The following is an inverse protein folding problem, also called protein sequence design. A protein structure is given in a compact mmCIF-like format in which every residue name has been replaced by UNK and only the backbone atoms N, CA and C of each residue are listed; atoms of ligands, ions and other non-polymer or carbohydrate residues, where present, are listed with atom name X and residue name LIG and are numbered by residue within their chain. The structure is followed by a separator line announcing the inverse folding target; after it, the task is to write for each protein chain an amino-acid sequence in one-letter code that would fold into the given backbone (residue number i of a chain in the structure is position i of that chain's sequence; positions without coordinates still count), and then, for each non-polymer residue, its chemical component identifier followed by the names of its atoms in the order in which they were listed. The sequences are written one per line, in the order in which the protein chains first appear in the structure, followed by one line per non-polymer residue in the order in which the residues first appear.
data_IF_719065189151
#
_entry.id   IF_719065189151
#
_cell.length_a   1.000
_cell.length_b   1.000
_cell.length_c   1.000
_cell.angle_alpha   90.00
_cell.angle_beta   90.00
_cell.angle_gamma   90.00
#
_symmetry.space_group_name_H-M   'P 1'
#
loop_
_entity.id
_entity.type
_entity.pdbx_description
1 polymer ?
#
# COMPACT_ATOMS: atom_id res chain seq x y z
N UNK A 1 52.99 12.55 6.33
CA UNK A 1 51.75 12.02 7.50
C UNK A 1 49.99 12.67 6.64
N UNK A 2 50.18 13.61 6.08
CA UNK A 2 49.12 15.17 5.97
C UNK A 2 47.92 14.08 4.69
N UNK A 3 48.02 12.64 3.77
CA UNK A 3 47.45 12.29 3.19
C UNK A 3 46.55 11.19 4.07
N UNK A 4 47.08 11.07 4.90
CA UNK A 4 46.41 9.82 5.53
C UNK A 4 45.52 10.64 6.25
N UNK A 5 45.47 11.56 6.94
CA UNK A 5 44.56 12.57 7.74
C UNK A 5 44.03 13.07 7.26
N UNK A 6 43.84 13.21 5.51
CA UNK A 6 42.61 13.88 4.55
C UNK A 6 41.98 12.56 4.20
N UNK A 7 42.17 11.71 4.13
CA UNK A 7 41.65 10.65 3.75
C UNK A 7 40.78 9.94 4.90
N UNK A 8 41.36 10.18 6.30
CA UNK A 8 40.38 9.88 6.81
C UNK A 8 39.58 10.73 7.44
N UNK A 9 39.33 11.91 6.98
CA UNK A 9 38.62 13.05 7.25
C UNK A 9 37.50 12.80 5.98
N UNK A 10 37.69 12.71 5.12
CA UNK A 10 36.98 12.36 3.76
C UNK A 10 36.00 10.88 4.29
N UNK A 11 36.62 9.67 5.14
CA UNK A 11 36.37 9.05 5.24
C UNK A 11 35.11 9.08 6.94
N UNK A 12 35.55 10.30 8.00
CA UNK A 12 34.46 10.62 8.22
C UNK A 12 33.15 11.55 8.41
N UNK A 13 33.08 11.84 6.74
CA UNK A 13 32.02 12.23 6.52
C UNK A 13 30.94 11.59 5.63
N UNK A 14 31.50 10.25 5.21
CA UNK A 14 30.88 9.68 3.91
C UNK A 14 29.94 8.44 4.78
N UNK A 15 30.22 8.46 6.76
CA UNK A 15 29.57 7.57 7.45
C UNK A 15 28.52 8.72 7.84
N UNK A 16 27.81 9.49 7.72
CA UNK A 16 26.75 10.16 8.59
C UNK A 16 25.91 9.99 7.72
N UNK A 17 24.96 9.22 8.01
CA UNK A 17 23.48 8.69 7.00
C UNK A 17 22.60 9.82 7.38
N UNK A 18 22.59 10.40 5.90
CA UNK A 18 22.15 11.89 5.53
C UNK A 18 19.96 11.40 5.83
N UNK A 19 19.78 11.81 6.52
CA UNK A 19 18.21 11.31 7.12
C UNK A 19 17.23 12.00 5.32
N UNK A 20 18.11 13.21 5.56
CA UNK A 20 17.59 14.15 3.88
C UNK A 20 17.30 13.45 2.70
N UNK A 21 18.20 12.87 2.35
CA UNK A 21 18.20 11.68 1.89
C UNK A 21 17.58 10.76 2.17
N UNK A 22 17.90 9.59 3.03
CA UNK A 22 16.18 8.54 3.10
C UNK A 22 14.99 9.24 2.87
N UNK A 23 14.67 10.41 3.67
CA UNK A 23 13.20 10.74 3.81
C UNK A 23 12.87 11.31 1.92
N UNK A 24 13.93 12.05 1.61
CA UNK A 24 13.86 12.16 -0.56
C UNK A 24 13.93 10.71 -0.83
N UNK A 25 14.54 9.61 -0.75
CA UNK A 25 14.14 8.67 -1.62
C UNK A 25 12.94 7.58 -1.25
N UNK A 26 12.31 7.98 -0.05
CA UNK A 26 10.41 7.44 0.45
C UNK A 26 9.99 8.33 -0.36
N UNK A 27 10.22 9.53 -0.13
CA UNK A 27 8.80 10.31 -1.32
C UNK A 27 9.05 10.03 -2.42
N UNK A 28 10.66 10.04 -2.86
CA UNK A 28 10.06 9.61 -4.12
C UNK A 28 9.78 8.28 -4.93
N UNK A 29 10.24 6.94 -4.08
CA UNK A 29 10.13 5.86 -4.72
C UNK A 29 8.55 5.45 -4.20
N UNK A 30 8.05 6.19 -3.18
CA UNK A 30 6.67 6.69 -3.36
C UNK A 30 5.49 7.24 -4.10
N UNK A 31 6.21 7.77 -4.70
CA UNK A 31 5.77 9.04 -6.11
C UNK A 31 5.69 7.61 -7.25
N UNK A 32 7.27 6.91 -7.71
CA UNK A 32 7.25 6.23 -8.16
C UNK A 32 6.02 5.11 -8.58
N UNK A 33 6.10 4.32 -7.05
CA UNK A 33 5.21 3.27 -6.52
C UNK A 33 4.16 3.62 -7.07
N UNK A 34 3.47 4.39 -6.65
CA UNK A 34 1.80 5.54 -7.02
C UNK A 34 1.71 5.50 -8.69
N UNK A 35 2.56 6.14 -9.29
CA UNK A 35 2.12 6.08 -10.66
C UNK A 35 2.78 4.80 -11.31
N UNK A 36 3.22 4.11 -11.35
CA UNK A 36 2.93 3.02 -11.55
C UNK A 36 2.11 1.75 -11.30
N UNK A 37 1.60 1.83 -9.99
CA UNK A 37 0.04 1.39 -9.85
C UNK A 37 -1.14 1.83 -10.49
N UNK A 38 -0.83 2.90 -10.47
CA UNK A 38 -1.93 4.08 -10.74
C UNK A 38 -2.28 3.59 -12.71
N UNK A 39 -0.95 3.92 -13.36
CA UNK A 39 -0.95 3.52 -14.58
C UNK A 39 -1.72 2.52 -14.92
N UNK A 40 -0.90 1.25 -14.09
CA UNK A 40 -1.12 -0.11 -14.56
C UNK A 40 -2.87 -0.28 -14.09
N UNK A 41 -3.48 0.87 -12.90
CA UNK A 41 -4.56 -0.07 -12.70
C UNK A 41 -5.52 0.87 -13.81
N UNK A 42 -5.34 1.64 -14.43
CA UNK A 42 -5.68 2.86 -15.31
C UNK A 42 -5.78 2.13 -17.04
N UNK A 43 -4.37 1.22 -17.13
CA UNK A 43 -4.54 0.53 -18.28
C UNK A 43 -5.63 -1.15 -18.00
N UNK A 44 -5.64 -1.62 -16.78
CA UNK A 44 -6.30 -2.82 -16.75
C UNK A 44 -8.49 -2.00 -16.42
N UNK A 45 -8.55 -1.24 -15.93
CA UNK A 45 -9.81 -0.83 -16.24
C UNK A 45 -10.72 -0.33 -17.78
N UNK A 46 -9.13 0.61 -18.44
CA UNK A 46 -9.39 0.89 -19.83
C UNK A 46 -10.19 -0.05 -20.84
N UNK A 47 -8.82 -1.51 -20.72
CA UNK A 47 -9.26 -2.23 -21.38
C UNK A 47 -9.96 -3.62 -21.05
N UNK A 48 -10.38 -4.08 -19.61
CA UNK A 48 -11.59 -4.06 -19.14
C UNK A 48 -12.78 -3.95 -19.64
N UNK A 49 -12.85 -2.46 -19.66
CA UNK A 49 -14.51 -2.01 -20.60
C UNK A 49 -14.42 -2.14 -21.88
N UNK A 50 -13.06 -2.08 -22.21
CA UNK A 50 -13.13 -2.28 -24.40
C UNK A 50 -13.18 -3.97 -24.44
N UNK A 51 -12.81 -4.93 -23.78
CA UNK A 51 -13.15 -6.45 -23.81
C UNK A 51 -14.63 -6.62 -23.69
N UNK A 52 -14.90 -5.91 -22.29
CA UNK A 52 -16.52 -6.22 -21.83
C UNK A 52 -17.52 -5.44 -23.00
N UNK A 53 -17.26 -4.40 -23.47
CA UNK A 53 -18.20 -4.01 -24.86
C UNK A 53 -17.82 -5.26 -26.14
N UNK A 54 -17.02 -5.43 -26.39
CA UNK A 54 -16.41 -6.38 -27.69
C UNK A 54 -17.02 -7.41 -27.28
N UNK A 55 -17.13 -8.64 -26.25
CA UNK A 55 -17.97 -9.39 -25.89
C UNK A 55 -19.25 -9.45 -25.55
N UNK A 56 -19.66 -8.81 -24.56
CA UNK A 56 -20.76 -8.58 -24.44
C UNK A 56 -21.95 -7.28 -24.88
N UNK A 57 -21.39 -6.61 -25.55
CA UNK A 57 -22.19 -5.64 -26.23
C UNK A 57 -23.36 -5.05 -25.42
N UNK A 58 -24.73 -5.01 -25.42
CA UNK A 58 -25.77 -4.41 -24.76
C UNK A 58 -26.01 -4.99 -23.54
N UNK A 59 -25.62 -6.26 -23.19
CA UNK A 59 -25.59 -7.10 -22.33
C UNK A 59 -24.22 -6.38 -21.25
N UNK A 60 -22.99 -5.63 -22.09
CA UNK A 60 -22.10 -5.14 -20.95
C UNK A 60 -22.11 -4.63 -19.56
N UNK A 61 -21.64 -5.14 -18.70
CA UNK A 61 -21.12 -4.16 -17.55
C UNK A 61 -22.61 -4.63 -15.70
N UNK A 62 -22.62 -5.86 -16.08
CA UNK A 62 -22.91 -6.59 -14.88
C UNK A 62 -22.33 -6.23 -13.63
N UNK A 63 -21.20 -6.31 -13.60
CA UNK A 63 -19.94 -6.40 -12.29
C UNK A 63 -19.14 -5.16 -12.94
N UNK A 64 -18.67 -4.77 -14.00
CA UNK A 64 -17.87 -3.73 -14.48
C UNK A 64 -18.92 -2.89 -14.21
N UNK A 65 -19.86 -2.38 -14.24
CA UNK A 65 -21.00 -0.51 -14.01
C UNK A 65 -21.07 -0.63 -12.88
N UNK A 66 -20.54 -1.47 -11.94
CA UNK A 66 -21.16 -1.29 -10.45
C UNK A 66 -19.22 -0.19 -9.72
N UNK A 67 -18.66 -0.34 -10.65
CA UNK A 67 -17.46 1.06 -10.47
C UNK A 67 -17.97 1.89 -10.58
N UNK A 68 -19.19 2.58 -11.41
CA UNK A 68 -19.70 4.04 -11.07
C UNK A 68 -20.34 3.92 -9.80
N UNK A 69 -20.22 3.41 -8.64
CA UNK A 69 -20.60 3.68 -7.38
C UNK A 69 -19.46 4.25 -6.87
N UNK A 70 -18.71 4.50 -7.50
CA UNK A 70 -17.08 4.79 -6.76
C UNK A 70 -15.80 5.43 -7.76
N UNK A 71 -17.05 5.71 -9.15
CA UNK A 71 -15.83 6.45 -10.55
C UNK A 71 -16.95 7.15 -10.84
N UNK A 72 -17.24 8.89 -10.38
CA UNK A 72 -18.44 9.29 -10.44
C UNK A 72 -18.08 9.57 -12.00
N UNK A 73 -19.08 9.40 -13.07
CA UNK A 73 -19.38 9.53 -14.55
C UNK A 73 -18.90 8.00 -15.31
N UNK A 74 -18.27 7.41 -14.73
CA UNK A 74 -17.76 5.79 -15.07
C UNK A 74 -19.40 5.04 -15.46
N UNK A 75 -19.31 4.80 -16.69
CA UNK A 75 -20.10 3.66 -17.07
C UNK A 75 -19.13 3.19 -18.51
N UNK A 76 -19.71 1.98 -18.48
CA UNK A 76 -19.38 1.09 -19.56
C UNK A 76 -19.72 1.05 -20.94
N UNK A 77 -18.54 1.93 -21.28
CA UNK A 77 -19.11 2.37 -22.42
C UNK A 77 -17.50 3.42 -23.01
N UNK A 78 -17.04 3.05 -24.41
CA UNK A 78 -15.78 4.30 -24.71
C UNK A 78 -15.43 5.10 -24.44
N UNK A 79 -16.36 5.79 -23.80
CA UNK A 79 -16.00 7.28 -23.49
C UNK A 79 -15.81 6.93 -21.83
N UNK A 80 -16.89 6.27 -21.00
CA UNK A 80 -16.62 5.76 -19.56
C UNK A 80 -15.51 5.43 -19.33
N UNK A 81 -14.42 4.50 -20.16
CA UNK A 81 -13.34 3.71 -20.02
C UNK A 81 -12.09 4.63 -20.11
N UNK A 82 -12.64 5.78 -20.45
CA UNK A 82 -11.54 6.99 -19.81
C UNK A 82 -11.41 7.31 -18.73
N UNK A 83 -12.56 7.71 -18.20
CA UNK A 83 -13.11 8.38 -17.09
C UNK A 83 -12.64 7.20 -15.61
N UNK A 84 -12.85 5.65 -16.56
CA UNK A 84 -12.68 4.74 -15.23
C UNK A 84 -10.87 4.65 -15.08
N UNK A 85 -10.48 5.10 -16.35
CA UNK A 85 -8.62 4.83 -16.03
C UNK A 85 -8.25 5.89 -15.36
N UNK A 86 -9.19 7.25 -15.57
CA UNK A 86 -8.70 8.35 -14.89
C UNK A 86 -9.13 7.89 -13.74
N UNK A 87 -9.66 7.99 -12.85
CA UNK A 87 -10.32 6.82 -11.34
C UNK A 87 -9.39 5.91 -11.07
N UNK A 88 -9.12 5.20 -11.92
CA UNK A 88 -8.31 3.71 -11.32
C UNK A 88 -6.82 4.16 -11.11
N UNK A 89 -6.35 5.33 -11.71
CA UNK A 89 -4.53 5.98 -11.58
C UNK A 89 -4.93 6.59 -10.45
N UNK A 90 -6.07 7.38 -9.97
CA UNK A 90 -5.85 8.02 -9.07
C UNK A 90 -6.06 7.07 -7.41
N UNK A 91 -7.38 6.35 -7.77
CA UNK A 91 -7.24 5.49 -6.26
C UNK A 91 -6.22 4.57 -6.27
N UNK A 92 -5.47 3.74 -7.06
CA UNK A 92 -4.53 2.87 -7.08
C UNK A 92 -3.33 3.44 -6.97
N UNK A 93 -3.07 4.61 -7.57
CA UNK A 93 -2.03 5.52 -7.55
C UNK A 93 -1.64 6.00 -6.04
N UNK A 94 -2.83 6.78 -5.60
CA UNK A 94 -2.94 7.43 -3.98
C UNK A 94 -2.97 6.34 -3.10
N UNK A 95 -3.51 5.20 -2.97
CA UNK A 95 -3.54 4.10 -2.44
C UNK A 95 -1.62 3.32 -2.13
N UNK A 96 -1.67 2.98 -3.29
CA UNK A 96 0.21 2.63 -3.46
C UNK A 96 1.25 3.58 -2.79
N UNK A 97 1.04 4.79 -3.16
CA UNK A 97 1.94 5.87 -2.48
C UNK A 97 2.09 6.03 -1.63
N UNK A 98 0.50 6.13 -0.53
CA UNK A 98 0.27 6.16 1.02
C UNK A 98 1.03 4.89 1.35
N UNK A 99 0.87 3.91 1.10
CA UNK A 99 1.17 2.58 1.74
C UNK A 99 3.19 2.29 1.84
N UNK A 100 3.33 2.83 0.45
CA UNK A 100 5.08 2.78 0.93
C UNK A 100 5.14 4.39 1.61
N UNK A 101 4.48 5.09 1.65
CA UNK A 101 5.31 6.51 2.76
C UNK A 101 5.02 5.63 3.89
N UNK A 102 3.89 5.13 4.46
CA UNK A 102 3.59 4.79 5.44
C UNK A 102 4.78 3.59 6.25
N UNK A 103 5.03 2.34 5.29
CA UNK A 103 5.66 1.32 5.52
C UNK A 103 7.47 2.08 5.71
N UNK A 104 7.59 2.97 4.76
CA UNK A 104 8.76 3.79 4.23
C UNK A 104 9.05 4.64 5.64
N UNK A 105 7.87 5.38 6.88
CA UNK A 105 8.49 6.16 7.82
C UNK A 105 8.39 5.27 9.07
N UNK A 106 7.66 4.18 8.92
CA UNK A 106 7.74 3.05 10.33
C UNK A 106 9.32 2.22 10.27
N UNK A 107 9.36 2.00 8.68
CA UNK A 107 10.84 1.45 9.17
C UNK A 107 11.94 2.21 8.96
N UNK A 108 12.09 3.39 8.28
CA UNK A 108 13.15 4.41 8.19
C UNK A 108 13.62 4.60 9.69
N UNK A 109 12.45 4.78 10.75
CA UNK A 109 12.82 5.09 11.93
C UNK A 109 13.87 4.09 12.66
N UNK A 110 13.77 3.09 12.02
CA UNK A 110 14.26 1.49 12.63
C UNK A 110 15.80 1.39 11.73
N UNK A 111 15.65 1.48 10.83
CA UNK A 111 16.57 1.69 9.86
C UNK A 111 18.16 2.60 10.32
N UNK A 112 16.92 3.98 10.92
CA UNK A 112 18.08 4.92 11.41
C UNK A 112 18.85 4.76 12.69
N UNK A 113 17.93 3.47 13.15
CA UNK A 113 18.48 3.27 14.98
C UNK A 113 19.57 2.62 14.56
N UNK A 114 19.47 1.19 14.05
CA UNK A 114 20.28 0.51 12.94
C UNK A 114 21.63 0.61 12.84
N UNK A 115 21.12 1.55 12.05
CA UNK A 115 23.09 2.46 10.83
C UNK A 115 23.28 3.51 12.09
N UNK A 116 23.26 4.12 12.82
CA UNK A 116 23.26 4.80 13.94
C UNK A 116 23.98 4.06 15.19
N UNK A 117 23.72 2.71 15.38
CA UNK A 117 24.13 1.65 16.54
C UNK A 117 25.06 1.23 15.96
N UNK A 118 25.10 1.07 14.88
CA UNK A 118 26.03 -0.05 14.17
C UNK A 118 27.58 0.59 14.40
N UNK A 119 28.64 0.33 15.87
CA UNK A 119 30.04 0.31 15.50
C UNK A 119 30.63 0.52 14.13
N UNK A 120 31.62 0.60 14.15
CA UNK A 120 31.87 0.66 12.52
C UNK A 120 32.78 -1.38 12.51
N UNK A 121 31.85 -1.91 11.73
CA UNK A 121 32.14 -3.81 11.30
C UNK A 121 33.36 -2.85 10.38
N UNK A 122 34.57 -3.72 10.38
CA UNK A 122 35.50 -3.55 9.33
C UNK A 122 35.23 -4.27 7.95
N UNK A 123 34.48 -5.26 7.61
CA UNK A 123 34.21 -5.47 6.61
C UNK A 123 32.97 -4.36 5.78
N UNK A 124 33.40 -4.31 4.85
CA UNK A 124 31.99 -3.37 4.20
C UNK A 124 31.52 -4.32 2.89
N UNK A 125 31.85 -5.48 2.67
CA UNK A 125 31.08 -6.18 1.89
C UNK A 125 30.28 -6.87 2.09
N UNK A 126 28.61 -6.21 2.31
CA UNK A 126 27.51 -7.04 2.19
C UNK A 126 27.34 -8.10 2.75
N UNK A 127 27.47 -8.37 4.21
CA UNK A 127 26.22 -9.74 4.33
C UNK A 127 24.85 -9.72 3.05
N UNK A 128 24.58 -10.70 2.68
CA UNK A 128 23.51 -10.93 2.17
C UNK A 128 22.01 -10.23 2.98
N UNK A 129 22.32 -8.93 2.71
CA UNK A 129 20.60 -8.79 3.64
C UNK A 129 19.85 -9.17 2.91
N UNK A 130 19.34 -10.45 4.01
CA UNK A 130 18.64 -11.45 3.74
C UNK A 130 17.68 -11.14 3.85
N UNK A 131 16.52 -10.08 3.48
CA UNK A 131 15.65 -9.50 3.17
C UNK A 131 14.07 -9.87 4.21
N UNK A 132 14.62 -9.68 5.62
CA UNK A 132 13.72 -9.79 6.76
C UNK A 132 12.55 -9.05 6.64
N UNK A 133 11.42 -9.25 6.38
CA UNK A 133 10.46 -8.60 6.84
C UNK A 133 9.89 -7.87 8.14
N UNK A 134 10.00 -6.72 8.11
CA UNK A 134 9.88 -6.01 9.10
C UNK A 134 8.13 -6.03 9.39
N UNK A 135 7.40 -7.02 10.46
CA UNK A 135 6.21 -7.36 10.68
C UNK A 135 5.13 -6.44 10.99
N UNK A 136 5.88 -5.46 11.63
CA UNK A 136 5.38 -4.09 12.32
C UNK A 136 5.02 -2.90 10.78
N UNK A 137 5.84 -2.58 10.51
CA UNK A 137 6.00 -1.84 9.17
C UNK A 137 5.00 -2.08 8.61
N UNK A 138 4.75 -3.00 8.11
CA UNK A 138 4.02 -4.51 7.32
C UNK A 138 2.76 -3.58 7.09
N UNK A 139 2.50 -4.45 8.71
CA UNK A 139 1.39 -4.26 9.27
C UNK A 139 0.64 -2.86 9.57
N UNK A 140 1.61 -1.72 9.90
CA UNK A 140 1.19 -0.70 10.14
C UNK A 140 0.93 -0.26 8.50
N UNK A 141 1.39 -0.57 7.95
CA UNK A 141 1.07 0.23 6.33
C UNK A 141 -0.36 -0.35 5.52
N UNK A 142 0.02 -1.87 5.54
CA UNK A 142 -1.09 -2.43 5.06
C UNK A 142 -2.42 -2.38 5.98
N UNK A 143 -2.63 -2.71 7.12
CA UNK A 143 -3.27 -2.28 7.95
C UNK A 143 -3.77 -1.38 7.89
N UNK A 144 -3.87 0.16 8.18
CA UNK A 144 -3.78 1.29 7.95
C UNK A 144 -4.59 1.35 6.20
N UNK A 145 -4.14 1.24 5.53
CA UNK A 145 -4.65 1.40 4.00
C UNK A 145 -6.04 0.40 4.04
N UNK A 146 -5.92 -0.59 4.77
CA UNK A 146 -7.12 -1.13 4.88
C UNK A 146 -8.35 -1.01 5.62
N UNK A 147 -8.37 -0.62 6.91
CA UNK A 147 -8.68 0.25 7.64
C UNK A 147 -9.73 1.55 6.89
N UNK A 148 -9.05 2.55 6.28
CA UNK A 148 -8.75 3.80 5.92
C UNK A 148 -9.68 2.95 3.90
N UNK A 149 -9.58 2.05 3.25
CA UNK A 149 -10.12 1.61 2.25
C UNK A 149 -11.97 1.53 2.94
N UNK A 150 -12.06 0.56 3.71
CA UNK A 150 -13.05 -0.27 4.72
C UNK A 150 -13.81 0.98 5.06
N UNK A 151 -13.40 2.18 5.63
CA UNK A 151 -14.17 3.73 6.10
C UNK A 151 -14.54 4.24 5.41
N UNK A 152 -14.11 4.43 4.14
CA UNK A 152 -14.27 5.71 3.30
C UNK A 152 -15.29 4.61 2.01
N UNK A 153 -14.83 3.58 1.90
CA UNK A 153 -15.97 3.05 0.75
C UNK A 153 -16.92 2.82 1.25
N UNK A 154 -17.07 2.17 2.96
CA UNK A 154 -18.39 2.20 3.67
C UNK A 154 -19.33 3.56 3.70
N UNK A 155 -18.74 4.59 4.08
CA UNK A 155 -19.03 5.52 4.59
C UNK A 155 -19.55 6.38 3.00
N UNK A 156 -18.89 6.17 1.76
CA UNK A 156 -19.21 6.70 0.69
C UNK A 156 -20.89 6.19 0.28
N UNK A 157 -20.70 4.71 0.27
CA UNK A 157 -21.91 4.16 0.04
C UNK A 157 -23.32 4.76 1.02
N UNK A 158 -22.83 5.32 2.18
CA UNK A 158 -23.99 5.67 3.25
C UNK A 158 -24.57 6.83 2.36
N UNK A 159 -23.22 7.62 2.30
CA UNK A 159 -23.49 9.43 2.16
C UNK A 159 -23.76 9.23 0.50
N UNK A 160 -23.91 8.48 -1.05
CA UNK A 160 -24.52 7.80 -1.89
C UNK A 160 -25.94 7.46 -1.70
N UNK A 161 -26.54 7.30 -0.11
CA UNK A 161 -28.05 6.44 -0.01
C UNK A 161 -28.13 5.25 -0.76
N UNK A 162 -26.69 4.37 -1.23
CA UNK A 162 -26.36 3.15 -1.88
C UNK A 162 -26.39 1.85 -0.94
N UNK A 163 -26.29 2.34 0.46
CA UNK A 163 -25.85 1.52 1.76
C UNK A 163 -26.95 -0.18 1.63
N UNK A 164 -27.89 -0.07 1.49
CA UNK A 164 -29.57 -1.10 1.37
C UNK A 164 -29.02 -2.08 0.13
N UNK A 165 -28.51 -1.47 -0.84
CA UNK A 165 -28.18 -2.20 -2.50
C UNK A 165 -26.99 -3.05 -2.35
N UNK A 166 -25.97 -2.27 -1.07
CA UNK A 166 -25.02 -3.05 -1.63
C UNK A 166 -24.63 -4.06 -0.86
N UNK A 167 -25.43 -5.59 -1.25
CA UNK A 167 -24.96 -6.84 -0.72
C UNK A 167 -23.63 -7.28 -0.53
N UNK A 168 -22.79 -6.69 -0.98
CA UNK A 168 -21.57 -7.45 -0.83
C UNK A 168 -20.66 -6.56 0.12
N UNK A 169 -20.61 -5.09 0.44
CA UNK A 169 -20.57 -4.47 1.48
C UNK A 169 -20.68 -4.81 2.96
N UNK A 170 -22.34 -5.56 2.92
CA UNK A 170 -22.97 -6.26 3.68
C UNK A 170 -22.65 -6.97 4.40
N UNK A 171 -21.76 -8.67 3.48
CA UNK A 171 -21.00 -9.28 3.99
C UNK A 171 -20.24 -9.42 4.61
N UNK A 172 -19.34 -8.43 4.67
CA UNK A 172 -18.25 -8.43 5.68
C UNK A 172 -19.02 -8.28 7.48
N UNK A 173 -20.24 -8.08 7.48
CA UNK A 173 -20.61 -8.13 8.80
C UNK A 173 -20.39 -9.57 9.11
N UNK A 174 -20.17 -10.81 8.10
CA UNK A 174 -19.94 -11.66 8.58
C UNK A 174 -18.41 -12.38 9.03
N UNK A 175 -17.51 -11.35 9.09
CA UNK A 175 -15.78 -11.69 9.26
C UNK A 175 -15.80 -10.57 9.92
N UNK A 176 -16.08 -9.34 10.10
CA UNK A 176 -15.70 -8.06 11.15
C UNK A 176 -16.98 -8.10 11.59
N UNK A 177 -16.76 -8.24 12.75
CA UNK A 177 -17.78 -7.84 13.93
C UNK A 177 -17.85 -6.26 14.14
N UNK A 178 -19.15 -6.55 14.69
CA UNK A 178 -19.47 -5.08 14.55
C UNK A 178 -19.78 -3.92 13.52
N UNK A 179 -19.27 -4.70 12.25
CA UNK A 179 -19.58 -4.30 11.10
C UNK A 179 -20.56 -3.87 10.57
N UNK A 180 -21.15 -2.89 10.25
CA UNK A 180 -22.33 -2.22 9.47
C UNK A 180 -22.32 -1.96 8.18
N UNK A 181 -23.04 -1.51 7.57
CA UNK A 181 -23.23 -0.55 6.26
C UNK A 181 -23.43 1.10 7.34
N UNK A 182 -22.50 1.37 8.12
CA UNK A 182 -23.55 2.68 8.58
C UNK A 182 -21.92 3.40 8.85
N UNK A 183 -22.42 4.57 8.89
CA UNK A 183 -21.09 5.33 9.31
C UNK A 183 -20.31 4.91 10.55
N UNK A 184 -20.48 4.64 11.57
CA UNK A 184 -20.01 3.74 13.12
C UNK A 184 -19.92 2.71 13.33
N UNK A 185 -20.76 1.69 12.05
CA UNK A 185 -20.35 0.43 11.70
C UNK A 185 -18.59 0.23 10.70
N UNK A 186 -18.77 1.15 9.99
CA UNK A 186 -17.53 1.59 8.86
C UNK A 186 -16.50 1.85 10.19
N UNK A 187 -16.57 2.65 11.08
CA UNK A 187 -15.35 3.36 11.97
C UNK A 187 -14.90 2.28 12.94
N UNK A 188 -15.99 1.27 13.36
CA UNK A 188 -15.76 -0.03 14.33
C UNK A 188 -14.64 -1.05 12.97
N UNK A 189 -15.70 -1.55 12.08
CA UNK A 189 -14.95 -2.59 11.31
C UNK A 189 -13.87 -2.04 10.69
N UNK A 190 -13.39 -0.75 10.67
CA UNK A 190 -11.64 0.01 10.35
C UNK A 190 -11.00 -0.44 11.31
N UNK A 191 -11.29 -0.26 12.72
CA UNK A 191 -10.42 -0.90 14.02
C UNK A 191 -10.29 -2.49 14.24
N UNK A 192 -11.34 -2.69 13.55
CA UNK A 192 -11.36 -4.67 13.76
C UNK A 192 -10.38 -5.24 12.73
N UNK A 193 -10.73 -4.05 11.12
CA UNK A 193 -10.17 -4.99 10.17
C UNK A 193 -8.36 -3.90 10.23
N UNK A 194 -8.03 -3.33 10.48
CA UNK A 194 -6.72 -3.04 10.89
C UNK A 194 -5.99 -4.22 12.13
N UNK A 195 -6.60 -4.30 13.02
CA UNK A 195 -6.25 -5.04 13.96
C UNK A 195 -5.99 -6.69 13.14
N UNK A 196 -6.88 -7.42 12.50
CA UNK A 196 -6.97 -8.46 11.47
C UNK A 196 -5.76 -8.71 11.17
N UNK A 197 -5.73 -7.71 9.87
CA UNK A 197 -4.36 -7.43 8.74
C UNK A 197 -3.25 -7.29 9.22
N UNK A 198 -3.25 -6.51 10.72
CA UNK A 198 -1.78 -5.87 11.59
C UNK A 198 -1.14 -7.36 11.97
N UNK A 199 -2.08 -8.07 12.76
CA UNK A 199 -1.73 -9.14 13.89
C UNK A 199 -1.37 -10.46 12.36
N UNK A 200 -1.99 -10.42 10.88
CA UNK A 200 -1.81 -11.33 10.24
C UNK A 200 -0.28 -11.03 9.45
N UNK A 201 0.24 -9.65 9.22
CA UNK A 201 0.96 -9.01 8.74
C UNK A 201 2.45 -9.42 9.67
N UNK A 202 1.93 -9.57 11.35
CA UNK A 202 3.09 -10.50 12.22
C UNK A 202 3.65 -11.47 12.03
N UNK A 203 2.46 -12.39 11.52
CA UNK A 203 2.47 -13.75 11.46
C UNK A 203 3.40 -13.95 9.95
N UNK A 204 2.96 -13.61 9.03
CA UNK A 204 3.34 -13.44 7.50
C UNK A 204 4.86 -13.04 8.24
N UNK A 205 4.98 -12.08 8.27
CA UNK A 205 6.90 -11.54 8.65
C UNK A 205 7.51 -12.69 9.56
N UNK A 206 6.93 -13.52 10.75
CA UNK A 206 7.60 -14.49 11.70
C UNK A 206 7.84 -15.71 11.05
N UNK A 207 6.69 -15.85 10.16
CA UNK A 207 6.46 -17.30 9.33
C UNK A 207 7.93 -17.43 8.32
N UNK A 208 7.80 -15.73 7.22
CA UNK A 208 9.09 -15.41 6.95
C UNK A 208 10.27 -15.52 7.04
N UNK A 209 10.64 -14.90 8.16
CA UNK A 209 11.73 -15.01 8.97
C UNK A 209 12.48 -15.94 9.46
N UNK A 210 11.78 -16.82 9.86
CA UNK A 210 12.02 -18.33 10.18
C UNK A 210 12.63 -19.48 8.88
N UNK A 211 11.73 -19.32 7.88
CA UNK A 211 11.97 -19.55 6.87
C UNK A 211 13.40 -19.63 6.28
N UNK A 212 13.92 -18.06 6.27
CA UNK A 212 14.72 -17.49 5.85
C UNK A 212 16.09 -17.88 6.76
N UNK A 213 15.54 -17.76 7.95
CA UNK A 213 17.06 -18.44 9.14
C UNK A 213 17.07 -19.81 8.64
N UNK A 214 16.40 -20.68 8.48
CA UNK A 214 16.78 -22.01 8.15
C UNK A 214 16.96 -22.63 6.72
N UNK A 215 17.10 -21.52 6.01
CA UNK A 215 18.09 -21.92 4.63
C UNK A 215 19.78 -21.42 4.60
N UNK A 216 20.04 -20.63 5.68
CA UNK A 216 21.07 -19.71 6.08
C UNK A 216 22.28 -20.68 7.24
N UNK A 217 21.29 -21.93 7.69
CA UNK A 217 21.88 -23.06 8.06
C UNK A 217 22.26 -23.97 7.14
#
# INVERSE_FOLDING_TARGET
MGNYQNMQAANQNTHTVNLRLLHAAIRFNALMLGFTAGTLAAVVIYFATQVSLARWGEFSGNYLGLLAIFFPGYSVSSGGAWVGAFWAFVYAGTISALSYRLYGRVLGTRISDILLSTSPSENPVLKPSVLRLHGVSLGAAIGTMSALCLFFSTTWLVVRGTADESVHAALFSNYIPGYSVSIPGALLGAVELFAMVFVACLILAGVYNKIVESRHQ
#
